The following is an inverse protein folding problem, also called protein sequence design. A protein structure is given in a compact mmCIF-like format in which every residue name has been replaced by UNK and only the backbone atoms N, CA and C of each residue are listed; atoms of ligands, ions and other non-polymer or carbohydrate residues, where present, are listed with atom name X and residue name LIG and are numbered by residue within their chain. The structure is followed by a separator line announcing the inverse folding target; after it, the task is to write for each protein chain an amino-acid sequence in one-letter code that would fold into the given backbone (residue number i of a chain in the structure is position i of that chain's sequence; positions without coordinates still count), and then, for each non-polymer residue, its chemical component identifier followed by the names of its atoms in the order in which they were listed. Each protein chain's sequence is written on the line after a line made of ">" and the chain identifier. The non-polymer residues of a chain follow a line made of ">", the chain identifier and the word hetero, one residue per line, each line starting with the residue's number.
data_IF_362179231842
#
_entry.id   IF_362179231842
#
_cell.length_a   1.000
_cell.length_b   1.000
_cell.length_c   1.000
_cell.angle_alpha   90.00
_cell.angle_beta   90.00
_cell.angle_gamma   90.00
#
_symmetry.space_group_name_H-M   'P 1'
#
loop_
_entity.id
_entity.type
_entity.pdbx_description
1 polymer ?
#
# COMPACT_ATOMS: atom_id res chain seq x y z
N UNK A 1 9.85 -1.53 -4.33
CA UNK A 1 9.47 -2.60 -3.72
C UNK A 1 9.05 -2.19 -2.21
N UNK A 2 8.03 -2.03 -2.11
CA UNK A 2 7.08 -1.63 -0.59
C UNK A 2 7.26 -2.83 0.28
N UNK A 3 7.63 -2.41 1.57
CA UNK A 3 8.31 -3.72 2.70
C UNK A 3 6.36 -2.95 3.51
N UNK A 4 5.87 -4.61 4.50
CA UNK A 4 4.82 -4.31 5.47
C UNK A 4 3.27 -3.40 4.92
N UNK A 5 2.86 -4.37 4.13
CA UNK A 5 1.60 -4.05 3.06
C UNK A 5 0.14 -4.43 4.17
N UNK A 6 -0.32 -3.85 4.47
CA UNK A 6 -2.02 -4.21 5.00
C UNK A 6 -2.92 -3.70 4.15
N UNK A 7 -4.02 -4.69 4.24
CA UNK A 7 -4.79 -4.31 3.23
C UNK A 7 -5.90 -4.26 4.37
N UNK A 8 -6.59 -2.86 4.15
CA UNK A 8 -7.78 -2.74 4.93
C UNK A 8 -8.96 -2.59 4.01
N UNK A 9 -10.15 -2.62 4.42
CA UNK A 9 -11.83 -2.40 4.06
C UNK A 9 -11.63 -1.59 3.87
N UNK A 10 -12.08 -0.82 3.11
CA UNK A 10 -12.20 0.65 2.34
C UNK A 10 -11.75 1.11 1.07
N UNK A 11 -12.25 2.49 0.61
CA UNK A 11 -12.00 2.86 -1.14
C UNK A 11 -10.55 2.87 -0.96
N UNK A 12 -9.59 2.83 -0.10
CA UNK A 12 -8.35 2.97 0.00
C UNK A 12 -7.58 1.87 0.62
N UNK A 13 -7.46 0.48 0.18
CA UNK A 13 -7.49 -0.81 0.64
C UNK A 13 -6.01 -1.02 0.96
N UNK A 14 -4.82 -0.16 0.41
CA UNK A 14 -3.65 -0.93 0.61
C UNK A 14 -2.80 0.12 1.36
N UNK A 15 -2.28 0.03 2.25
CA UNK A 15 -1.85 0.68 3.52
C UNK A 15 -0.35 0.24 3.30
N UNK A 16 0.68 1.26 2.85
CA UNK A 16 2.19 0.28 3.02
C UNK A 16 3.10 1.50 3.18
N UNK A 17 3.88 0.82 3.63
CA UNK A 17 5.52 1.43 4.46
C UNK A 17 6.91 2.13 3.47
N UNK A 18 7.05 3.20 3.09
CA UNK A 18 7.97 3.25 1.99
C UNK A 18 9.53 3.63 2.33
N UNK A 19 9.88 2.87 2.55
CA UNK A 19 11.38 3.58 3.74
C UNK A 19 12.16 4.89 2.62
N UNK A 20 12.05 6.06 3.27
CA UNK A 20 12.44 7.60 2.41
C UNK A 20 11.18 8.36 2.30
N UNK A 21 10.05 7.10 1.85
CA UNK A 21 8.91 8.78 1.73
C UNK A 21 7.84 8.30 2.78
N UNK A 22 7.71 7.76 3.73
CA UNK A 22 6.72 7.58 4.65
C UNK A 22 5.37 6.13 4.28
N UNK A 23 4.42 6.69 5.12
CA UNK A 23 3.10 6.14 4.74
C UNK A 23 2.47 6.43 3.74
N UNK A 24 2.12 5.90 2.79
CA UNK A 24 0.95 5.80 1.58
C UNK A 24 0.08 4.65 1.48
N UNK A 25 -0.70 5.32 1.35
CA UNK A 25 -2.56 4.68 1.20
C UNK A 25 -2.37 4.67 -0.81
N UNK A 26 -2.79 3.17 -0.84
CA UNK A 26 -2.63 2.78 -2.77
C UNK A 26 -3.99 2.41 -2.33
N UNK A 27 -4.67 2.04 -3.90
CA UNK A 27 -5.90 1.30 -4.68
C UNK A 27 -4.89 0.10 -4.42
N UNK A 28 -5.91 -1.03 -4.78
CA UNK A 28 -5.58 -1.89 -4.59
C UNK A 28 -5.60 -2.68 -6.54
N UNK A 29 -6.73 -1.35 -7.21
CA UNK A 29 -6.48 -1.76 -8.42
C UNK A 29 -5.14 -0.91 -9.36
N UNK A 30 -4.44 -0.34 -8.23
CA UNK A 30 -3.15 0.23 -9.28
C UNK A 30 -1.83 -0.79 -8.17
N UNK A 31 -1.73 -1.94 -7.56
CA UNK A 31 -0.51 -2.20 -7.34
C UNK A 31 -0.63 -3.88 -7.65
N UNK A 32 0.01 -4.16 -8.42
CA UNK A 32 0.25 -5.83 -9.11
C UNK A 32 1.21 -6.29 -7.98
N UNK A 33 0.77 -7.34 -7.54
CA UNK A 33 1.95 -7.99 -6.67
C UNK A 33 2.82 -8.71 -7.65
N UNK A 34 3.91 -8.71 -7.35
CA UNK A 34 5.05 -8.38 -7.90
C UNK A 34 6.34 -9.25 -7.25
#
# INVERSE_FOLDING_TARGET
>A
KVKNIRLTFGDHNIDCKIDGFGAMGLKSEYVKKA
#
